data_IF_296024986075
#
_entry.id   IF_296024986075
#
_cell.length_a   1.000
_cell.length_b   1.000
_cell.length_c   1.000
_cell.angle_alpha   90.00
_cell.angle_beta   90.00
_cell.angle_gamma   90.00
#
_symmetry.space_group_name_H-M   'P 1'
#
loop_
_entity.id
_entity.type
_entity.pdbx_description
1 polymer ?
#
# COMPACT_ATOMS: atom_id res chain seq x y z
N UNK A 1 12.47 -12.25 -9.57
CA UNK A 1 11.89 -13.05 -9.04
C UNK A 1 11.05 -14.08 -10.58
N UNK A 2 10.88 -14.86 -10.55
CA UNK A 2 10.13 -15.91 -11.64
C UNK A 2 8.86 -15.40 -11.63
N UNK A 3 7.74 -16.02 -12.72
CA UNK A 3 6.37 -15.51 -12.71
C UNK A 3 5.79 -16.67 -11.52
N UNK A 4 6.32 -18.15 -11.57
CA UNK A 4 6.06 -19.42 -10.58
C UNK A 4 6.21 -18.39 -9.53
N UNK A 5 7.11 -18.15 -8.70
CA UNK A 5 7.35 -17.71 -7.64
C UNK A 5 6.65 -16.39 -7.17
N UNK A 6 6.24 -15.21 -7.92
CA UNK A 6 5.83 -14.24 -8.02
C UNK A 6 4.45 -14.50 -7.33
N UNK A 7 3.58 -15.41 -7.91
CA UNK A 7 2.41 -16.04 -7.55
C UNK A 7 1.54 -16.98 -6.61
N UNK A 8 2.94 -17.85 -6.40
CA UNK A 8 2.57 -19.07 -6.02
C UNK A 8 3.32 -18.86 -4.29
N UNK A 9 4.18 -17.57 -3.83
CA UNK A 9 4.42 -17.33 -2.41
C UNK A 9 3.95 -16.07 -2.10
N UNK A 10 3.92 -15.91 -0.66
CA UNK A 10 3.59 -14.68 0.03
C UNK A 10 4.24 -13.47 -0.44
N UNK A 11 3.71 -11.98 -0.80
CA UNK A 11 5.00 -10.97 -1.34
C UNK A 11 5.63 -10.91 -0.02
N UNK A 12 5.71 -10.97 0.87
CA UNK A 12 6.75 -10.26 1.95
C UNK A 12 8.00 -11.14 1.76
N UNK A 13 7.46 -12.16 0.83
CA UNK A 13 9.21 -13.05 1.08
C UNK A 13 9.66 -13.00 -0.08
N UNK A 14 9.13 -12.36 -1.05
CA UNK A 14 9.64 -11.98 -2.52
C UNK A 14 10.79 -11.03 -2.59
N UNK A 15 11.20 -10.26 -2.00
CA UNK A 15 11.79 -9.91 -1.82
C UNK A 15 13.38 -9.77 -0.93
N UNK A 16 14.94 -10.12 -1.19
CA UNK A 16 15.76 -10.63 -0.38
C UNK A 16 15.70 -9.81 1.19
N UNK A 17 15.65 -10.84 2.21
CA UNK A 17 16.16 -10.49 3.34
C UNK A 17 16.77 -9.76 3.42
N UNK A 18 18.06 -9.59 3.12
CA UNK A 18 19.32 -8.78 3.06
C UNK A 18 19.01 -7.29 2.76
N UNK A 19 18.08 -7.43 1.68
CA UNK A 19 17.75 -6.18 0.76
C UNK A 19 16.82 -5.69 1.92
N UNK A 20 16.10 -6.27 2.33
CA UNK A 20 14.66 -5.66 3.29
C UNK A 20 15.41 -5.15 4.48
N UNK A 21 16.53 -5.79 5.27
CA UNK A 21 17.26 -5.46 6.41
C UNK A 21 18.11 -4.35 6.44
N UNK A 22 19.08 -4.33 4.99
CA UNK A 22 19.98 -3.20 4.65
C UNK A 22 19.03 -1.45 4.70
N UNK A 23 18.10 -1.64 3.96
CA UNK A 23 17.45 -0.63 2.98
C UNK A 23 16.31 0.09 4.33
N UNK A 24 16.00 -1.08 5.13
CA UNK A 24 14.95 -0.58 6.47
C UNK A 24 15.67 0.32 7.31
N UNK A 25 16.86 -0.25 7.26
CA UNK A 25 17.87 0.93 8.21
C UNK A 25 17.79 1.86 7.51
N UNK A 26 18.08 2.54 5.96
CA UNK A 26 18.50 3.60 5.68
C UNK A 26 17.27 4.05 5.46
N UNK A 27 15.68 3.84 5.15
CA UNK A 27 14.73 4.41 5.18
C UNK A 27 13.81 4.86 6.34
N UNK A 28 13.69 4.09 7.55
CA UNK A 28 13.14 4.19 8.31
C UNK A 28 12.20 3.55 8.39
N UNK A 29 11.94 2.87 7.68
CA UNK A 29 10.40 1.94 7.50
C UNK A 29 10.74 0.90 7.88
N UNK A 30 9.49 -0.08 8.73
CA UNK A 30 9.68 -1.30 9.31
C UNK A 30 10.19 -2.19 8.30
N UNK A 31 10.79 -3.06 8.62
CA UNK A 31 11.03 -4.27 7.46
C UNK A 31 10.02 -4.85 7.28
N UNK A 32 9.35 -5.34 8.30
CA UNK A 32 7.93 -5.99 7.65
C UNK A 32 7.05 -5.00 6.68
N UNK A 33 6.79 -3.97 6.58
CA UNK A 33 6.18 -3.03 5.85
C UNK A 33 7.01 -3.44 4.09
N UNK A 34 8.60 -2.87 4.49
CA UNK A 34 8.85 -2.53 3.52
C UNK A 34 9.29 -3.94 2.56
N UNK A 35 9.40 -5.11 3.62
CA UNK A 35 9.19 -6.76 2.62
C UNK A 35 7.81 -6.40 2.43
N UNK A 36 6.66 -6.15 2.26
CA UNK A 36 5.65 -6.24 1.66
C UNK A 36 5.47 -5.13 0.61
N UNK A 37 5.96 -3.86 0.45
CA UNK A 37 5.90 -2.90 -1.06
C UNK A 37 7.23 -3.20 -1.87
N UNK A 38 8.09 -4.17 -1.30
CA UNK A 38 8.92 -4.51 -2.51
C UNK A 38 8.10 -5.91 -3.19
N UNK A 39 7.40 -6.56 -2.13
CA UNK A 39 6.80 -7.87 -2.60
C UNK A 39 5.71 -7.39 -3.74
N UNK A 40 5.06 -6.36 -3.10
CA UNK A 40 3.57 -6.27 -4.19
C UNK A 40 4.49 -5.55 -5.68
N UNK A 41 5.62 -4.95 -5.45
CA UNK A 41 5.94 -4.68 -6.81
C UNK A 41 6.88 -5.50 -7.43
N UNK A 42 7.40 -6.03 -7.31
CA UNK A 42 8.30 -7.46 -7.32
C UNK A 42 7.22 -8.13 -8.00
N UNK A 43 5.84 -8.50 -7.49
CA UNK A 43 4.60 -9.39 -7.99
C UNK A 43 4.12 -8.53 -9.15
N UNK A 44 3.91 -7.48 -9.19
CA UNK A 44 3.21 -6.55 -10.42
C UNK A 44 4.71 -6.14 -11.52
N UNK A 45 5.66 -6.91 -10.98
CA UNK A 45 6.61 -6.60 -12.18
C UNK A 45 6.63 -8.13 -13.29
N UNK A 46 6.04 -8.67 -12.79
CA UNK A 46 6.30 -9.66 -13.16
C UNK A 46 4.58 -10.52 -13.64
N UNK A 47 3.44 -9.79 -13.37
CA UNK A 47 2.17 -9.83 -13.71
C UNK A 47 1.78 -8.91 -14.22
N UNK A 48 2.35 -7.77 -14.17
CA UNK A 48 1.53 -6.75 -15.06
C UNK A 48 2.80 -5.49 -15.18
N UNK A 49 3.92 -6.23 -15.95
CA UNK A 49 5.13 -5.00 -16.08
C UNK A 49 4.85 -3.62 -17.20
N UNK A 50 3.72 -3.45 -17.66
CA UNK A 50 3.80 -2.33 -18.56
C UNK A 50 2.87 -1.32 -17.34
N UNK A 51 2.87 -1.71 -15.99
CA UNK A 51 2.57 -0.83 -15.03
C UNK A 51 3.40 -0.36 -14.68
N UNK A 52 4.74 -0.23 -14.44
CA UNK A 52 6.11 -0.31 -14.01
C UNK A 52 5.85 0.52 -12.50
N UNK A 53 4.47 -0.32 -11.76
CA UNK A 53 4.61 0.76 -9.63
C UNK A 53 5.75 0.09 -9.59
N UNK A 54 6.27 1.11 -8.10
CA UNK A 54 7.84 0.97 -7.64
C UNK A 54 7.28 0.82 -6.32
N UNK A 55 8.18 0.10 -5.80
CA UNK A 55 8.41 0.09 -4.00
C UNK A 55 7.77 1.52 -3.67
N UNK A 56 8.78 1.60 -3.61
CA UNK A 56 8.94 3.54 -2.81
C UNK A 56 7.93 4.03 -3.45
N UNK A 57 7.09 4.33 -4.55
CA UNK A 57 5.51 4.59 -4.35
C UNK A 57 4.98 4.17 -3.84
N UNK A 58 3.91 2.91 -3.22
CA UNK A 58 3.97 2.06 -2.31
C UNK A 58 4.15 2.53 -1.13
N UNK A 59 5.59 3.02 -0.66
CA UNK A 59 6.17 3.13 0.85
C UNK A 59 5.76 4.67 0.71
N UNK A 60 5.59 5.21 -0.32
CA UNK A 60 4.95 6.80 0.15
C UNK A 60 3.42 6.56 0.30
N UNK A 61 2.63 5.93 -0.28
CA UNK A 61 1.11 5.96 0.32
C UNK A 61 1.29 5.37 1.72
N UNK A 62 1.77 4.18 1.79
CA UNK A 62 1.87 3.45 3.20
C UNK A 62 2.43 4.47 4.43
N UNK A 63 3.28 5.77 4.06
CA UNK A 63 3.89 6.58 5.13
C UNK A 63 2.88 7.56 5.07
N UNK A 64 1.98 8.22 4.08
CA UNK A 64 0.75 9.19 3.96
C UNK A 64 -0.59 8.48 4.95
N UNK A 65 -0.95 7.63 4.37
CA UNK A 65 -1.69 6.57 4.62
C UNK A 65 -2.09 6.82 6.39
N UNK A 66 -1.25 5.82 6.86
CA UNK A 66 -0.80 5.22 8.23
C UNK A 66 0.73 5.05 8.88
N UNK A 67 1.81 5.90 8.30
CA UNK A 67 3.15 5.88 8.68
C UNK A 67 3.70 4.61 8.99
N UNK A 68 3.27 3.60 7.38
CA UNK A 68 3.76 2.40 7.73
C UNK A 68 2.86 1.34 8.87
N UNK A 69 1.72 1.77 9.26
CA UNK A 69 1.13 1.04 10.42
C UNK A 69 1.36 1.65 11.92
N UNK A 70 2.23 2.33 12.23
CA UNK A 70 3.05 3.34 13.18
C UNK A 70 2.01 4.10 13.77
N UNK A 71 0.80 4.42 13.23
CA UNK A 71 -0.23 5.88 13.62
C UNK A 71 -1.10 4.47 14.79
N UNK A 72 -1.45 5.78 15.95
CA UNK A 72 -1.81 5.16 17.07
C UNK A 72 -1.27 4.42 17.79
N UNK A 73 0.25 4.81 17.67
CA UNK A 73 1.01 3.95 18.54
C UNK A 73 0.81 2.19 18.10
N UNK A 74 0.48 2.09 16.97
CA UNK A 74 0.17 0.31 16.37
C UNK A 74 1.49 0.12 15.79
N UNK A 75 1.53 -0.91 15.38
CA UNK A 75 2.63 -1.92 14.70
C UNK A 75 2.38 -2.52 13.83
N UNK A 76 2.77 -3.22 12.56
CA UNK A 76 2.78 -4.44 12.02
C UNK A 76 3.47 -5.55 12.33
N UNK A 77 2.89 -6.57 12.80
CA UNK A 77 3.13 -8.08 13.22
C UNK A 77 4.14 -8.54 12.86
N UNK A 78 4.47 -9.67 13.02
CA UNK A 78 5.56 -10.61 11.98
C UNK A 78 4.84 -11.30 10.52
N UNK A 79 3.29 -11.80 11.22
CA UNK A 79 2.58 -12.44 10.21
C UNK A 79 1.64 -11.36 9.23
N UNK A 80 2.14 -9.67 9.60
CA UNK A 80 1.72 -9.06 8.39
C UNK A 80 0.08 -8.54 9.04
N UNK A 81 -0.48 -8.39 10.08
CA UNK A 81 -1.23 -7.51 10.68
C UNK A 81 -1.04 -6.33 11.26
N UNK A 82 -2.35 -5.96 11.22
CA UNK A 82 -1.75 -4.57 12.26
C UNK A 82 -2.32 -5.48 13.89
N UNK A 83 -1.34 -4.86 14.99
CA UNK A 83 -1.35 -5.36 15.86
C UNK A 83 -2.37 -4.51 16.77
N UNK A 84 -3.18 -3.34 16.41
CA UNK A 84 -3.94 -2.29 16.46
C UNK A 84 -5.01 -2.27 15.18
N UNK A 85 -5.97 -2.62 14.97
CA UNK A 85 -6.91 -2.28 13.65
C UNK A 85 -6.93 -0.46 13.85
N UNK A 86 -6.62 -0.36 12.22
CA UNK A 86 -6.72 0.65 11.84
C UNK A 86 -7.80 1.16 11.07
N UNK A 87 -8.60 1.99 11.49
CA UNK A 87 -9.69 2.93 10.67
C UNK A 87 -9.28 4.24 10.73
N UNK A 88 -9.68 5.04 9.18
CA UNK A 88 -10.09 6.02 9.59
C UNK A 88 -11.22 6.37 9.75
N UNK A 89 -11.53 7.97 9.63
CA UNK A 89 -12.45 8.84 10.20
C UNK A 89 -14.14 8.23 9.39
N UNK A 90 -15.27 8.41 9.68
CA UNK A 90 -16.14 8.53 8.87
C UNK A 90 -16.27 9.27 7.72
N UNK A 91 -16.41 8.63 6.78
CA UNK A 91 -16.70 10.25 4.98
C UNK A 91 -18.16 10.46 5.12
N UNK A 92 -18.31 11.27 6.04
CA UNK A 92 -19.50 11.56 6.40
C UNK A 92 -19.93 13.21 5.45
N UNK A 93 -18.64 13.52 4.74
CA UNK A 93 -18.71 14.87 4.25
C UNK A 93 -18.50 16.20 5.11
N UNK A 94 -17.85 15.94 6.54
CA UNK A 94 -17.84 16.92 7.02
C UNK A 94 -16.00 16.36 7.74
N UNK A 95 -15.63 17.51 8.56
CA UNK A 95 -14.26 17.52 8.34
C UNK A 95 -13.12 17.60 7.45
N UNK A 96 -13.62 17.96 5.72
CA UNK A 96 -13.11 18.29 4.63
C UNK A 96 -12.66 16.63 4.29
N UNK A 97 -13.72 15.48 4.74
CA UNK A 97 -14.00 14.19 3.85
C UNK A 97 -15.02 14.60 2.43
N UNK A 98 -15.11 13.66 1.60
CA UNK A 98 -16.04 13.58 0.24
C UNK A 98 -17.11 12.19 1.43
N UNK A 99 -18.35 12.92 1.30
CA UNK A 99 -19.30 12.37 2.01
C UNK A 99 -19.49 11.10 0.78
N UNK A 100 -19.01 9.50 1.61
CA UNK A 100 -19.15 7.96 0.88
C UNK A 100 -20.41 8.00 1.47
N UNK A 101 -21.81 7.30 1.29
CA UNK A 101 -22.90 6.33 1.75
C UNK A 101 -21.91 5.02 2.05
N UNK A 102 -22.34 4.44 3.70
CA UNK A 102 -22.03 3.09 3.50
C UNK A 102 -22.48 1.94 2.08
N UNK A 103 -21.38 1.33 1.97
CA UNK A 103 -21.63 0.81 0.87
C UNK A 103 -21.99 -1.15 1.09
N UNK A 104 -21.39 -1.16 2.51
CA UNK A 104 -21.46 -2.84 2.75
C UNK A 104 -21.98 -2.85 3.98
N UNK A 105 -23.04 -1.99 4.75
CA UNK A 105 -23.57 -2.18 5.95
C UNK A 105 -22.67 -2.29 7.04
N UNK A 106 -21.60 -1.48 6.99
CA UNK A 106 -20.43 -1.78 7.63
C UNK A 106 -19.51 -2.79 7.91
N UNK A 107 -19.56 -4.18 6.92
CA UNK A 107 -18.62 -5.48 7.03
C UNK A 107 -17.36 -5.21 6.79
N UNK A 108 -16.80 -4.69 6.43
CA UNK A 108 -15.65 -4.15 6.08
C UNK A 108 -14.66 -3.36 7.02
N UNK A 109 -15.45 -2.32 7.21
CA UNK A 109 -15.49 -0.92 8.46
C UNK A 109 -15.58 -0.96 9.55
N UNK A 110 -16.67 -1.77 9.78
CA UNK A 110 -17.05 -1.88 11.09
C UNK A 110 -18.37 -0.12 11.10
N UNK A 111 -18.66 0.53 10.62
CA UNK A 111 -19.63 1.63 10.72
C UNK A 111 -20.27 1.77 9.40
N UNK A 112 -21.75 0.93 9.88
CA UNK A 112 -23.27 0.65 9.21
C UNK A 112 -23.13 2.61 8.89
N UNK A 113 -23.16 3.41 9.17
CA UNK A 113 -23.45 4.93 8.80
C UNK A 113 -22.87 5.66 7.40
N UNK A 114 -21.61 4.91 7.10
CA UNK A 114 -20.82 5.26 5.99
C UNK A 114 -19.33 4.83 6.17
N UNK A 115 -19.17 4.54 5.02
CA UNK A 115 -17.42 4.32 4.59
C UNK A 115 -16.23 4.94 5.62
N UNK A 116 -15.93 4.08 6.10
CA UNK A 116 -14.02 4.92 6.73
C UNK A 116 -12.98 4.06 5.71
N UNK A 117 -12.04 4.72 5.74
CA UNK A 117 -10.96 3.84 5.15
C UNK A 117 -10.09 2.80 6.39
N UNK A 118 -9.70 1.53 6.15
CA UNK A 118 -9.37 0.20 6.38
C UNK A 118 -7.76 0.16 7.03
N UNK A 119 -7.04 -0.07 7.80
CA UNK A 119 -5.75 -0.86 7.69
C UNK A 119 -4.65 -0.03 7.25
N UNK A 120 -3.45 -0.38 6.80
CA UNK A 120 -2.29 0.17 7.00
C UNK A 120 -2.18 0.96 5.76
N UNK A 121 -3.20 0.82 4.48
CA UNK A 121 -2.78 1.45 3.19
C UNK A 121 -4.23 1.85 3.26
N UNK A 122 -5.22 2.13 4.21
CA UNK A 122 -6.57 3.02 4.01
C UNK A 122 -7.18 2.74 2.96
N UNK A 123 -7.59 1.33 2.80
CA UNK A 123 -8.95 1.13 1.48
C UNK A 123 -9.85 1.17 1.97
N UNK A 124 -10.74 1.81 1.25
CA UNK A 124 -12.35 2.17 1.09
C UNK A 124 -13.40 0.79 0.90
N UNK A 125 -14.67 0.39 1.46
CA UNK A 125 -15.10 -0.79 0.97
C UNK A 125 -15.36 -1.03 0.00
N UNK A 126 -15.35 -0.18 -1.07
CA UNK A 126 -15.95 -0.11 -2.86
C UNK A 126 -14.56 -0.52 -3.18
N UNK A 127 -13.49 -0.03 -2.89
CA UNK A 127 -12.27 -0.29 -3.61
C UNK A 127 -11.77 -2.09 -3.22
N UNK A 128 -12.18 -2.42 -1.47
CA UNK A 128 -11.69 -3.56 -0.87
C UNK A 128 -12.74 -4.89 -1.80
N UNK A 129 -13.92 -4.43 -2.07
CA UNK A 129 -14.90 -4.94 -2.72
C UNK A 129 -14.20 -6.00 -4.07
N UNK A 130 -14.61 -4.35 -4.46
CA UNK A 130 -13.45 -4.99 -6.32
C UNK A 130 -12.10 -5.45 -6.37
N UNK A 131 -11.25 -5.18 -5.39
CA UNK A 131 -9.60 -5.87 -5.18
C UNK A 131 -9.09 -6.74 -4.14
N UNK A 132 -9.96 -7.00 -3.29
CA UNK A 132 -9.57 -8.05 -2.45
C UNK A 132 -8.85 -9.16 -3.19
N UNK A 133 -7.52 -9.29 -1.92
CA UNK A 133 -7.08 -10.63 -2.78
C UNK A 133 -6.17 -10.92 -1.51
N UNK A 134 -5.81 -12.33 -1.10
CA UNK A 134 -5.14 -13.18 -0.39
C UNK A 134 -3.41 -12.78 -0.47
N UNK A 135 -2.58 -12.12 -0.31
CA UNK A 135 -1.48 -11.42 -0.54
C UNK A 135 -0.64 -11.99 0.63
N UNK A 136 -0.63 -12.53 1.41
CA UNK A 136 0.49 -13.45 2.41
C UNK A 136 -0.14 -14.84 1.87
N UNK A 137 -0.84 -15.33 1.49
CA UNK A 137 -1.42 -16.59 1.26
C UNK A 137 -1.88 -17.29 2.26
N UNK A 138 -2.24 -17.22 3.21
CA UNK A 138 -2.81 -17.84 4.68
C UNK A 138 -4.14 -17.89 4.75
N UNK A 139 -4.79 -17.93 3.57
CA UNK A 139 -6.28 -18.36 3.25
C UNK A 139 -7.14 -17.07 3.93
N UNK A 140 -7.05 -15.85 4.20
CA UNK A 140 -7.64 -14.91 4.82
C UNK A 140 -7.69 -13.97 3.75
N UNK A 141 -8.68 -13.31 4.01
CA UNK A 141 -8.55 -11.69 3.00
C UNK A 141 -8.65 -10.48 3.92
N UNK A 142 -7.84 -9.82 4.35
CA UNK A 142 -7.70 -9.44 5.54
C UNK A 142 -7.01 -7.41 4.68
N UNK A 143 -8.17 -6.64 4.93
CA UNK A 143 -7.59 -5.48 4.97
C UNK A 143 -6.88 -4.71 6.04
N UNK A 144 -6.74 -5.34 7.00
CA UNK A 144 -5.68 -5.33 8.43
C UNK A 144 -4.04 -5.53 8.13
N UNK A 145 -4.50 -6.98 7.12
CA UNK A 145 -2.88 -7.40 6.58
C UNK A 145 -2.29 -6.30 5.43
N UNK A 146 -0.75 -6.22 6.05
CA UNK A 146 0.05 -5.11 4.76
C UNK A 146 0.08 -6.12 3.84
N UNK A 147 -0.06 -7.32 3.53
CA UNK A 147 0.22 -7.77 2.34
C UNK A 147 -1.02 -7.74 1.49
N UNK A 148 -2.23 -8.21 1.91
CA UNK A 148 -3.27 -7.88 1.26
C UNK A 148 -3.70 -6.58 0.53
N UNK A 149 -3.45 -5.62 1.68
CA UNK A 149 -3.82 -4.11 1.70
C UNK A 149 -2.41 -3.71 0.57
N UNK A 150 -1.53 -4.00 0.62
CA UNK A 150 -0.78 -3.64 -0.88
C UNK A 150 -0.65 -4.44 -1.87
N UNK A 151 -1.36 -5.43 -1.95
CA UNK A 151 -1.86 -5.58 -3.41
C UNK A 151 -2.99 -5.09 -3.83
N UNK A 152 -4.24 -4.97 -2.91
CA UNK A 152 -5.24 -4.15 -3.33
C UNK A 152 -4.66 -2.92 -3.88
N UNK A 153 -3.95 -2.28 -3.31
CA UNK A 153 -3.58 -1.08 -3.67
C UNK A 153 -3.09 -1.21 -4.70
N UNK A 154 -1.88 -1.81 -4.85
CA UNK A 154 -1.46 -2.19 -6.35
C UNK A 154 -1.93 -3.03 -7.90
N UNK A 155 -2.87 -3.59 -7.56
CA UNK A 155 -3.96 -3.44 -8.54
C UNK A 155 -4.61 -2.31 -8.90
N UNK A 156 -5.01 -1.70 -7.89
CA UNK A 156 -5.80 -1.00 -8.15
C UNK A 156 -4.84 0.67 -8.85
N UNK A 157 -3.80 0.62 -8.28
CA UNK A 157 -3.02 1.96 -9.22
C UNK A 157 -3.03 1.66 -10.09
N UNK A 158 -2.13 0.21 -10.90
CA UNK A 158 -2.10 0.02 -12.03
C UNK A 158 -3.25 -0.55 -13.08
N UNK A 159 -4.85 -0.32 -12.52
CA UNK A 159 -5.63 -0.22 -13.22
C UNK A 159 -5.99 1.35 -13.75
N UNK A 160 -6.09 2.25 -12.60
CA UNK A 160 -6.16 3.83 -13.37
C UNK A 160 -5.46 4.43 -14.55
N UNK A 161 -4.22 3.55 -14.37
CA UNK A 161 -3.47 4.05 -15.64
C UNK A 161 -2.81 2.91 -16.22
N UNK A 162 -2.53 3.02 -17.57
CA UNK A 162 -1.67 2.37 -18.56
C UNK A 162 -0.24 2.30 -18.04
N UNK A 163 0.30 2.91 -17.38
CA UNK A 163 1.77 3.18 -17.05
C UNK A 163 2.30 3.78 -15.88
N UNK A 164 3.16 3.48 -15.03
CA UNK A 164 3.47 4.68 -13.63
C UNK A 164 5.10 5.04 -13.89
N UNK A 165 5.31 4.68 -15.21
CA UNK A 165 6.64 4.71 -15.66
C UNK A 165 7.25 6.50 -15.82
N UNK A 166 5.93 7.23 -16.20
CA UNK A 166 5.85 8.22 -16.47
C UNK A 166 4.99 9.58 -15.50
N UNK A 167 5.38 10.72 -15.90
CA UNK A 167 4.65 11.47 -14.36
C UNK A 167 3.26 11.77 -14.95
N UNK A 168 2.47 11.69 -15.75
CA UNK A 168 1.19 11.81 -16.73
C UNK A 168 0.75 10.53 -15.87
N UNK A 169 1.33 9.42 -15.85
CA UNK A 169 0.34 7.81 -15.31
C UNK A 169 0.63 7.67 -13.97
N UNK A 170 1.72 8.19 -13.65
CA UNK A 170 1.86 8.61 -11.96
C UNK A 170 0.73 8.93 -11.47
N UNK A 171 0.83 10.28 -11.71
CA UNK A 171 -0.33 11.35 -11.12
C UNK A 171 -1.50 10.44 -11.48
N UNK A 172 -1.67 10.05 -12.34
CA UNK A 172 -3.27 9.57 -12.61
C UNK A 172 -3.36 8.69 -11.65
N UNK A 173 -3.02 7.74 -11.48
CA UNK A 173 -3.00 6.72 -10.59
C UNK A 173 -2.97 6.88 -9.04
N UNK A 174 -2.50 7.98 -8.73
CA UNK A 174 -2.15 8.44 -7.70
C UNK A 174 -3.36 9.43 -6.89
N UNK A 175 -3.98 10.22 -8.13
CA UNK A 175 -5.14 10.58 -7.97
C UNK A 175 -6.11 10.27 -7.86
N UNK A 176 -6.30 8.95 -8.44
CA UNK A 176 -7.48 7.69 -8.24
C UNK A 176 -7.80 7.21 -6.68
N UNK A 177 -6.24 7.33 -6.30
CA UNK A 177 -5.87 6.83 -4.81
C UNK A 177 -6.66 7.96 -3.95
N UNK A 178 -6.59 9.17 -4.15
CA UNK A 178 -6.91 10.28 -3.28
C UNK A 178 -6.53 11.92 -4.07
N UNK A 179 -8.01 12.30 -4.62
CA UNK A 179 -7.79 13.37 -5.95
C UNK A 179 -7.41 14.41 -5.03
N UNK A 180 -7.24 14.79 -3.82
CA UNK A 180 -6.71 16.09 -2.81
C UNK A 180 -5.28 16.11 -3.46
N UNK A 181 -4.96 17.61 -4.12
CA UNK A 181 -3.50 17.99 -4.15
C UNK A 181 -2.18 17.70 -3.68
N UNK A 182 -2.28 18.18 -2.24
CA UNK A 182 -1.40 17.98 -1.42
C UNK A 182 -1.24 16.58 -1.41
N UNK A 183 -2.01 15.57 -1.38
CA UNK A 183 -1.60 13.76 -1.29
C UNK A 183 -0.86 13.40 -2.35
N UNK A 184 -0.58 13.83 -3.60
CA UNK A 184 -0.08 13.59 -4.90
C UNK A 184 1.59 14.14 -4.00
N UNK A 185 1.98 15.31 -3.76
CA UNK A 185 2.96 15.99 -3.60
C UNK A 185 3.22 15.20 -2.70
N UNK A 186 2.48 14.82 -1.21
CA UNK A 186 3.58 14.01 0.04
C UNK A 186 4.12 12.62 -0.27
N UNK A 187 2.95 11.90 -1.28
CA UNK A 187 3.38 10.40 -2.00
C UNK A 187 4.39 10.83 -2.59
N UNK A 188 4.92 11.31 -3.57
CA UNK A 188 6.16 11.67 -4.20
C UNK A 188 7.48 12.14 -3.34
N UNK A 189 7.31 13.40 -2.73
CA UNK A 189 8.09 13.45 -1.74
C UNK A 189 8.84 12.70 -0.95
N UNK A 190 7.96 11.70 -0.69
CA UNK A 190 8.51 10.48 0.21
C UNK A 190 8.91 8.89 -0.51
N UNK A 191 8.32 9.06 -1.55
CA UNK A 191 9.04 7.83 -2.71
C UNK A 191 10.85 8.45 -2.77
N UNK A 192 10.53 9.99 -3.39
CA UNK A 192 11.54 10.59 -3.86
C UNK A 192 13.04 10.20 -2.89
N UNK A 193 12.26 11.01 -1.50
CA UNK A 193 13.31 10.32 -0.26
C UNK A 193 13.46 9.10 0.49
N UNK A 194 12.89 8.08 -0.18
CA UNK A 194 13.62 6.49 0.39
C UNK A 194 13.87 5.74 -1.01
N UNK A 195 13.57 6.48 -2.45
CA UNK A 195 14.45 6.71 -3.39
C UNK A 195 16.06 6.63 -3.16
N UNK A 196 16.46 8.13 -2.94
CA UNK A 196 17.64 8.57 -2.60
C UNK A 196 18.30 8.05 -1.61
N UNK A 197 17.59 7.74 -0.17
CA UNK A 197 17.78 7.01 0.71
C UNK A 197 18.93 5.78 0.54
N UNK A 198 18.09 4.97 -0.36
CA UNK A 198 18.44 3.54 -1.56
C UNK A 198 19.47 3.78 -2.03
N UNK A 199 20.00 4.69 -3.33
CA UNK A 199 20.53 4.99 -4.08
C UNK A 199 21.68 4.58 -3.37
N UNK A 200 22.45 3.61 -4.33
CA UNK A 200 24.18 3.57 -3.68
C UNK A 200 24.97 4.67 -4.18
N UNK A 201 25.35 5.09 -3.40
CA UNK A 201 26.11 5.98 -3.39
C UNK A 201 27.88 5.41 -3.64
N UNK A 202 28.46 6.10 -4.11
CA UNK A 202 29.72 5.42 -5.24
C UNK A 202 30.45 4.79 -4.56
N UNK A 203 30.38 4.63 -3.18
CA UNK A 203 31.40 3.82 -2.44
C UNK A 203 30.19 2.77 -1.19
N UNK A 204 29.24 1.74 -1.94
CA UNK A 204 29.09 0.84 -1.55
C UNK A 204 29.98 -0.74 -1.94
#
# INVERSE_FOLDING_TARGET
>A
VDAQNATSLSIATLASPEWVARNAQKTGIPERALAAYAGGALRLSVTNPECGLTWNTLAGIGWVESHHGTIFDGHITEDGSMSEPVYGITLDGDNGTIAMPDFDDGNFDLDPNGDRAVGPMQIIPPTWAAWHVDGNLDGVEDGQSIDDSVLVSSGYLCYNSDTMTNRTGWNQSIRAYNDVPIYAIDVAAKADEYERATACTIFC
#
